data_IF_369700802140
#
_entry.id   IF_369700802140
#
_cell.length_a   1.000
_cell.length_b   1.000
_cell.length_c   1.000
_cell.angle_alpha   90.00
_cell.angle_beta   90.00
_cell.angle_gamma   90.00
#
_symmetry.space_group_name_H-M   'P 1'
#
loop_
_entity.id
_entity.type
_entity.pdbx_description
1 polymer ?
#
# COMPACT_ATOMS: atom_id res chain seq x y z
N UNK A 1 22.68 -23.03 -10.22
CA UNK A 1 21.15 -22.41 -10.35
C UNK A 1 19.68 -22.84 -10.31
N UNK A 2 19.22 -23.19 -9.83
CA UNK A 2 17.86 -23.92 -9.77
C UNK A 2 16.92 -23.15 -11.04
N UNK A 3 16.86 -23.79 -12.26
CA UNK A 3 15.66 -22.91 -13.49
C UNK A 3 14.71 -22.35 -13.06
N UNK A 4 13.97 -22.42 -12.01
CA UNK A 4 13.16 -22.06 -11.44
C UNK A 4 13.46 -20.38 -10.72
N UNK A 5 14.61 -20.15 -10.90
CA UNK A 5 15.39 -18.20 -10.36
C UNK A 5 15.49 -17.65 -11.90
N UNK A 6 15.61 -18.52 -12.98
CA UNK A 6 16.04 -17.50 -14.15
C UNK A 6 14.17 -17.65 -14.70
N UNK A 7 13.34 -18.14 -14.51
CA UNK A 7 12.33 -17.67 -14.87
C UNK A 7 11.48 -16.85 -13.99
N UNK A 8 11.42 -16.43 -12.55
CA UNK A 8 11.02 -15.30 -11.95
C UNK A 8 11.79 -14.28 -12.47
N UNK A 9 13.31 -14.57 -12.21
CA UNK A 9 14.22 -12.72 -12.87
C UNK A 9 13.08 -12.28 -14.24
N UNK A 10 12.45 -13.29 -15.02
CA UNK A 10 12.02 -12.48 -16.10
C UNK A 10 10.65 -11.74 -15.87
N UNK A 11 10.10 -11.84 -14.61
CA UNK A 11 9.03 -11.18 -13.73
C UNK A 11 9.14 -9.72 -13.11
N UNK A 12 10.84 -9.24 -12.85
CA UNK A 12 10.71 -8.54 -12.49
C UNK A 12 10.44 -7.10 -13.01
N UNK A 13 10.76 -6.88 -14.64
CA UNK A 13 10.16 -6.04 -15.10
C UNK A 13 8.62 -5.34 -15.06
N UNK A 14 7.52 -6.19 -14.74
CA UNK A 14 6.60 -6.34 -14.60
C UNK A 14 6.09 -5.89 -12.80
N UNK A 15 6.92 -5.96 -11.71
CA UNK A 15 7.07 -5.15 -10.40
C UNK A 15 7.45 -4.48 -10.77
N UNK A 16 8.61 -3.75 -11.33
CA UNK A 16 8.92 -2.23 -11.61
C UNK A 16 7.79 -1.55 -11.99
N UNK A 17 7.18 -2.21 -13.21
CA UNK A 17 6.06 -1.56 -14.00
C UNK A 17 4.84 -1.48 -13.19
N UNK A 18 4.66 -2.41 -12.23
CA UNK A 18 3.34 -2.15 -10.97
C UNK A 18 3.99 -0.82 -10.07
N UNK A 19 5.38 -0.92 -9.69
CA UNK A 19 5.69 0.22 -8.55
C UNK A 19 5.57 1.56 -9.25
N UNK A 20 5.82 1.60 -10.56
CA UNK A 20 5.90 3.16 -10.89
C UNK A 20 4.91 3.44 -10.96
N UNK A 21 3.77 2.60 -11.62
CA UNK A 21 2.29 3.13 -12.13
C UNK A 21 1.43 3.40 -10.58
N UNK A 22 1.66 2.44 -8.84
CA UNK A 22 1.12 3.29 -8.19
C UNK A 22 1.77 4.06 -7.81
N UNK A 23 3.49 3.91 -7.81
CA UNK A 23 4.09 5.47 -7.74
C UNK A 23 3.46 6.98 -7.89
N UNK A 24 3.53 6.92 -9.02
CA UNK A 24 2.50 7.75 -10.62
C UNK A 24 0.96 8.26 -9.65
N UNK A 25 0.62 7.03 -9.53
CA UNK A 25 -0.79 6.74 -9.03
C UNK A 25 -1.23 8.03 -7.41
N UNK A 26 0.15 8.06 -6.90
CA UNK A 26 -0.07 8.26 -5.32
C UNK A 26 0.35 9.59 -5.30
N UNK A 27 1.35 10.20 -6.40
CA UNK A 27 1.70 11.26 -6.86
C UNK A 27 0.52 12.22 -7.48
N UNK A 28 -0.15 11.76 -8.06
CA UNK A 28 -1.51 12.43 -8.43
C UNK A 28 -2.32 12.78 -7.41
N UNK A 29 -2.89 11.14 -6.72
CA UNK A 29 -3.67 12.10 -5.43
C UNK A 29 -3.28 12.92 -4.30
N UNK A 30 -1.72 12.77 -4.45
CA UNK A 30 -1.29 13.93 -3.61
C UNK A 30 -1.34 15.52 -3.56
N UNK A 31 -1.11 15.87 -5.21
CA UNK A 31 -1.25 17.19 -5.85
C UNK A 31 -3.13 17.11 -5.95
N UNK A 32 -3.88 16.12 -6.09
CA UNK A 32 -5.22 16.58 -6.13
C UNK A 32 -5.93 16.94 -4.59
N UNK A 33 -5.26 15.88 -3.44
CA UNK A 33 -5.60 16.61 -2.37
C UNK A 33 -4.89 17.62 -1.48
N UNK A 34 -3.59 18.40 -1.92
CA UNK A 34 -3.31 19.40 -1.77
C UNK A 34 -4.17 20.52 -2.72
N UNK A 35 -4.46 20.74 -4.24
CA UNK A 35 -5.27 21.46 -4.75
C UNK A 35 -6.80 21.44 -4.23
N UNK A 36 -7.39 20.56 -3.63
CA UNK A 36 -8.82 20.53 -2.73
C UNK A 36 -8.58 21.40 -1.66
N UNK A 37 -7.61 21.05 -0.83
CA UNK A 37 -7.68 21.07 0.17
C UNK A 37 -7.26 22.35 0.14
N UNK A 38 -6.59 23.50 -0.54
CA UNK A 38 -6.26 24.82 -0.73
C UNK A 38 -7.29 25.30 -1.16
N UNK A 39 -7.92 25.00 -2.07
CA UNK A 39 -9.40 25.84 -2.75
C UNK A 39 -10.48 25.49 -1.54
N UNK A 40 -10.39 24.70 -0.37
CA UNK A 40 -11.52 24.40 0.70
C UNK A 40 -11.29 25.80 1.55
N UNK A 41 -9.78 25.66 2.10
CA UNK A 41 -9.12 26.82 2.61
C UNK A 41 -9.87 28.17 2.14
N UNK A 42 -9.37 28.65 0.91
CA UNK A 42 -9.87 29.52 0.56
C UNK A 42 -11.43 29.93 0.78
N UNK A 43 -12.11 29.26 0.00
CA UNK A 43 -13.83 28.85 0.33
C UNK A 43 -13.83 29.59 1.78
N UNK A 44 -12.98 29.02 2.43
CA UNK A 44 -13.90 29.21 3.93
C UNK A 44 -13.67 30.83 4.88
N UNK A 45 -12.25 31.16 4.37
CA UNK A 45 -11.69 32.41 4.37
C UNK A 45 -12.40 33.91 3.98
N UNK A 46 -12.54 33.32 2.45
CA UNK A 46 -13.08 34.44 1.60
C UNK A 46 -14.14 34.34 1.08
N UNK A 47 -14.88 35.55 1.69
CA UNK A 47 -16.76 35.36 1.74
C UNK A 47 -17.28 35.28 0.13
N UNK A 48 -16.50 35.37 -1.16
CA UNK A 48 -16.90 35.30 -2.40
C UNK A 48 -16.76 34.34 -2.84
N UNK A 49 -15.74 33.10 -2.48
CA UNK A 49 -16.13 31.33 -2.75
C UNK A 49 -16.48 30.61 -2.10
N UNK A 50 -17.29 29.95 -3.01
CA UNK A 50 -18.41 28.98 -2.07
C UNK A 50 -17.19 27.97 -1.56
N UNK A 51 -17.12 27.48 -0.37
CA UNK A 51 -16.98 26.20 0.26
C UNK A 51 -17.35 24.89 -0.18
N UNK A 52 -17.01 24.14 -1.23
CA UNK A 52 -17.65 23.25 -1.59
C UNK A 52 -17.39 22.31 -0.61
N UNK A 53 -18.96 21.81 0.50
CA UNK A 53 -18.89 20.27 1.07
C UNK A 53 -18.47 19.19 0.54
N UNK A 54 -18.52 19.35 -0.21
CA UNK A 54 -17.48 17.23 -1.00
C UNK A 54 -16.43 17.16 -0.84
N UNK A 55 -15.72 18.53 -0.65
CA UNK A 55 -14.25 18.95 -0.38
C UNK A 55 -13.64 17.78 0.52
N UNK A 56 -13.62 17.87 1.68
CA UNK A 56 -13.50 17.41 3.54
C UNK A 56 -13.66 15.43 3.33
N UNK A 57 -14.86 15.10 2.28
CA UNK A 57 -15.09 13.54 2.23
C UNK A 57 -13.92 13.29 0.74
N UNK A 58 -14.22 13.78 0.04
CA UNK A 58 -12.65 13.76 -1.19
C UNK A 58 -11.83 13.80 -0.53
N UNK A 59 -11.02 14.75 0.06
CA UNK A 59 -9.83 14.54 0.57
C UNK A 59 -9.38 13.24 1.25
N UNK A 60 -10.80 12.93 2.74
CA UNK A 60 -10.28 11.79 3.80
C UNK A 60 -10.10 10.82 2.78
N UNK A 61 -10.94 10.46 1.73
CA UNK A 61 -10.75 9.09 0.42
C UNK A 61 -9.17 9.60 -0.31
N UNK A 62 -9.14 10.50 -0.93
CA UNK A 62 -7.58 10.95 -1.11
C UNK A 62 -6.37 10.32 -0.44
N UNK A 63 -6.58 10.85 0.68
CA UNK A 63 -5.80 10.29 1.93
C UNK A 63 -5.56 9.17 2.10
N UNK A 64 -6.69 8.58 2.66
CA UNK A 64 -6.89 6.75 2.56
C UNK A 64 -6.10 6.02 1.66
N UNK A 65 -6.43 6.20 -0.02
CA UNK A 65 -6.22 5.55 -1.02
C UNK A 65 -4.41 5.86 -0.69
N UNK A 66 -3.96 7.08 -0.81
CA UNK A 66 -2.34 7.36 -0.67
C UNK A 66 -1.90 6.79 0.18
N UNK A 67 -2.44 6.58 1.65
CA UNK A 67 -2.02 5.86 2.61
C UNK A 67 -1.63 4.43 2.14
N UNK A 68 -2.20 3.86 2.10
CA UNK A 68 -2.64 2.50 1.76
C UNK A 68 -1.41 2.02 0.46
N UNK A 69 -1.27 2.87 -0.58
CA UNK A 69 -0.45 2.62 -1.91
C UNK A 69 0.96 2.78 -1.07
N UNK A 70 1.05 3.87 -0.24
CA UNK A 70 2.34 4.37 0.20
C UNK A 70 2.81 2.58 1.13
N UNK A 71 1.88 2.27 1.98
CA UNK A 71 2.04 1.53 2.42
C UNK A 71 2.72 0.14 1.82
N UNK A 72 2.20 -0.03 0.85
CA UNK A 72 2.68 -1.52 -0.36
C UNK A 72 3.56 -0.96 -0.82
N UNK A 73 4.18 0.53 -1.42
CA UNK A 73 5.33 0.72 -1.61
C UNK A 73 6.59 1.03 -0.58
N UNK A 74 6.72 0.79 0.46
CA UNK A 74 7.06 0.68 1.35
C UNK A 74 8.02 -0.45 2.14
N UNK A 75 7.03 -1.93 1.60
CA UNK A 75 7.40 -3.38 1.37
C UNK A 75 8.31 -3.43 0.28
N UNK A 76 8.40 -3.03 -0.36
CA UNK A 76 8.90 -3.44 -1.56
C UNK A 76 10.53 -2.38 -1.47
N UNK A 77 10.52 -1.54 -1.25
CA UNK A 77 11.87 -0.64 -0.42
C UNK A 77 12.09 -1.55 0.53
N UNK A 78 12.26 -2.75 1.19
CA UNK A 78 12.72 -2.78 2.35
C UNK A 78 12.46 -2.18 3.50
N UNK A 79 11.47 -0.77 3.58
CA UNK A 79 11.53 -0.03 4.50
C UNK A 79 10.05 -0.31 5.35
N UNK A 80 10.27 -1.84 5.57
CA UNK A 80 9.66 -2.62 6.84
C UNK A 80 10.20 -2.05 8.17
N UNK A 81 9.66 -1.61 9.07
CA UNK A 81 9.73 -0.72 10.09
C UNK A 81 10.30 -2.51 10.86
N UNK A 82 11.55 -2.70 10.80
CA UNK A 82 12.43 -3.44 11.24
C UNK A 82 13.26 -2.88 12.18
N UNK A 83 13.32 -3.48 13.57
CA UNK A 83 14.55 -2.20 14.35
C UNK A 83 15.95 -2.83 13.97
N UNK A 84 16.55 -2.22 13.35
CA UNK A 84 18.10 -2.82 13.29
C UNK A 84 19.03 -2.51 14.17
N UNK A 85 18.38 -1.47 14.92
CA UNK A 85 19.35 -1.68 16.59
C UNK A 85 19.98 -2.92 16.94
N UNK A 86 19.47 -4.17 16.78
CA UNK A 86 19.58 -5.12 17.16
C UNK A 86 19.96 -6.08 16.64
N UNK A 87 20.11 -6.30 15.31
CA UNK A 87 20.77 -6.81 14.11
C UNK A 87 22.86 -6.84 14.38
N UNK A 88 23.48 -5.93 15.02
CA UNK A 88 24.39 -5.74 15.63
C UNK A 88 25.03 -7.18 16.83
N UNK A 89 23.80 -7.10 17.76
CA UNK A 89 23.81 -8.15 18.55
C UNK A 89 23.46 -9.58 18.36
N UNK A 90 23.19 -9.78 16.71
CA UNK A 90 22.23 -11.33 16.68
C UNK A 90 23.15 -11.50 15.68
N UNK A 91 22.97 -12.98 15.88
CA UNK A 91 23.50 -14.21 14.43
C UNK A 91 23.07 -13.85 13.30
N UNK A 92 23.90 -13.73 12.30
CA UNK A 92 23.31 -14.22 10.57
C UNK A 92 22.07 -14.85 10.22
N UNK A 93 22.16 -15.75 11.21
CA UNK A 93 21.26 -16.84 11.08
C UNK A 93 19.64 -16.46 11.40
N UNK A 94 20.12 -16.43 12.51
CA UNK A 94 18.76 -15.59 13.21
C UNK A 94 18.29 -14.16 12.70
N UNK A 95 18.98 -13.26 12.34
CA UNK A 95 18.30 -12.14 11.55
C UNK A 95 17.89 -12.37 10.41
N UNK A 96 17.94 -13.29 9.36
CA UNK A 96 17.54 -13.88 8.23
C UNK A 96 16.21 -14.42 9.07
N UNK A 97 16.08 -15.30 9.52
CA UNK A 97 14.96 -15.85 10.46
C UNK A 97 14.04 -15.17 10.77
N UNK A 98 14.01 -14.25 10.93
CA UNK A 98 13.30 -12.65 11.73
C UNK A 98 12.52 -11.87 10.57
N UNK A 99 13.34 -11.75 9.28
CA UNK A 99 13.24 -11.59 8.00
C UNK A 99 12.14 -12.02 7.72
N UNK A 100 12.23 -13.70 7.48
CA UNK A 100 11.09 -14.43 6.63
C UNK A 100 9.70 -14.80 7.74
N UNK A 101 10.31 -14.13 8.78
CA UNK A 101 8.89 -14.27 10.25
C UNK A 101 8.11 -13.02 9.65
N UNK A 102 8.79 -12.05 9.25
CA UNK A 102 8.37 -10.60 9.22
C UNK A 102 7.55 -10.83 7.91
N UNK A 103 8.20 -10.91 6.48
CA UNK A 103 7.70 -11.19 5.49
C UNK A 103 6.29 -11.97 5.82
N UNK A 104 6.20 -13.17 5.85
CA UNK A 104 5.07 -14.23 6.92
C UNK A 104 3.73 -12.90 7.46
N UNK A 105 4.10 -12.51 8.29
CA UNK A 105 3.24 -11.78 8.99
C UNK A 105 2.71 -10.89 8.09
N UNK A 106 3.46 -9.80 7.36
CA UNK A 106 3.44 -9.32 6.23
C UNK A 106 2.17 -9.94 5.45
N UNK A 107 2.74 -10.61 4.96
CA UNK A 107 1.81 -11.64 4.04
C UNK A 107 0.39 -11.66 4.57
N UNK A 108 0.20 -12.69 5.72
CA UNK A 108 -0.92 -12.76 6.25
C UNK A 108 -1.80 -11.39 6.64
N UNK A 109 -1.31 -10.00 7.09
CA UNK A 109 -1.93 -9.21 6.83
C UNK A 109 -2.15 -8.68 5.47
N UNK A 110 -1.87 -8.63 4.47
CA UNK A 110 -2.19 -8.22 3.07
C UNK A 110 -3.24 -9.32 3.20
N UNK A 111 -3.57 -10.76 3.13
CA UNK A 111 -4.81 -11.48 2.94
C UNK A 111 -6.00 -10.43 3.99
N UNK A 112 -6.08 -11.12 4.89
CA UNK A 112 -6.58 -10.52 5.92
C UNK A 112 -7.16 -8.83 5.49
N UNK A 113 -6.61 -8.28 4.99
CA UNK A 113 -6.67 -6.79 4.48
C UNK A 113 -7.75 -7.05 3.14
N UNK A 114 -7.42 -7.90 2.54
CA UNK A 114 -7.76 -7.83 1.48
C UNK A 114 -9.19 -8.83 1.42
N UNK A 115 -9.29 -9.84 2.11
CA UNK A 115 -10.50 -10.44 2.40
C UNK A 115 -11.54 -9.48 3.39
N UNK A 116 -11.58 -9.03 4.11
CA UNK A 116 -12.40 -8.42 5.36
C UNK A 116 -12.47 -6.98 4.98
N UNK A 117 -11.71 -6.25 4.30
CA UNK A 117 -11.76 -4.66 3.41
C UNK A 117 -12.26 -5.47 2.71
N UNK A 118 -12.25 -6.15 1.66
CA UNK A 118 -13.77 -6.57 0.67
C UNK A 118 -15.13 -6.75 0.88
N UNK A 119 -15.23 -7.48 1.97
CA UNK A 119 -16.75 -7.49 2.95
C UNK A 119 -16.75 -6.57 3.59
N UNK A 120 -15.83 -5.62 3.95
CA UNK A 120 -16.32 -4.33 4.50
C UNK A 120 -16.74 -3.33 3.54
N UNK A 121 -15.80 -3.28 2.32
CA UNK A 121 -16.71 -2.37 1.31
C UNK A 121 -17.93 -2.42 0.53
N UNK A 122 -18.06 -3.81 0.25
CA UNK A 122 -19.08 -4.56 -0.68
C UNK A 122 -20.19 -4.24 0.78
N UNK A 123 -20.54 -4.60 1.94
CA UNK A 123 -21.63 -4.61 2.45
C UNK A 123 -21.92 -3.31 3.59
N UNK A 124 -21.35 -2.80 3.83
CA UNK A 124 -20.72 -1.34 4.72
C UNK A 124 -21.21 -0.11 3.58
N UNK A 125 -19.97 -0.49 2.66
CA UNK A 125 -20.01 0.72 1.65
C UNK A 125 -21.01 0.91 0.73
N UNK A 126 -21.33 -0.67 0.04
CA UNK A 126 -22.09 -0.52 -0.52
C UNK A 126 -24.08 0.12 -0.43
N UNK A 127 -24.48 -0.01 1.26
CA UNK A 127 -25.32 0.58 1.71
C UNK A 127 -25.22 1.87 2.25
N UNK A 128 -24.62 2.44 2.09
CA UNK A 128 -24.21 4.01 2.44
C UNK A 128 -23.82 4.98 1.25
N UNK A 129 -24.06 5.96 1.10
CA UNK A 129 -23.57 6.97 0.48
C UNK A 129 -22.97 8.11 1.02
N UNK A 130 -21.82 8.85 0.18
CA UNK A 130 -21.19 9.69 1.19
C UNK A 130 -22.57 11.50 1.57
N UNK A 131 -22.18 11.76 2.67
CA UNK A 131 -22.90 12.64 2.97
C UNK A 131 -23.23 13.76 2.35
N UNK A 132 -22.09 14.68 2.01
CA UNK A 132 -22.14 15.90 0.69
C UNK A 132 -22.97 15.45 -0.89
N UNK A 133 -22.05 14.28 -0.72
CA UNK A 133 -22.57 13.59 -2.07
C UNK A 133 -23.55 12.13 -2.14
N UNK A 134 -24.85 12.66 -2.25
CA UNK A 134 -25.70 11.36 -2.07
C UNK A 134 -25.81 10.18 -3.42
N UNK A 135 -25.04 10.73 -4.47
CA UNK A 135 -24.85 9.84 -5.92
C UNK A 135 -23.75 8.99 -5.80
N UNK A 136 -23.20 9.28 -4.66
CA UNK A 136 -21.65 8.41 -4.56
C UNK A 136 -22.04 7.39 -3.95
N UNK A 137 -21.49 6.29 -4.01
CA UNK A 137 -21.84 4.62 -2.80
C UNK A 137 -20.22 5.06 -1.91
N UNK A 138 -20.50 4.71 -0.61
CA UNK A 138 -19.30 4.70 0.14
C UNK A 138 -18.41 3.87 0.29
N UNK A 139 -18.82 3.06 -0.68
CA UNK A 139 -17.76 1.94 -1.27
C UNK A 139 -16.50 2.55 -1.30
N UNK A 140 -16.72 3.68 -2.02
CA UNK A 140 -15.30 3.93 -2.56
C UNK A 140 -14.43 4.54 -1.52
N UNK A 141 -14.86 4.84 -0.19
CA UNK A 141 -14.30 5.42 0.78
C UNK A 141 -13.51 4.08 1.43
N UNK A 142 -14.25 3.11 1.36
CA UNK A 142 -13.75 1.64 1.81
C UNK A 142 -12.45 1.11 1.00
N UNK A 143 -12.64 0.74 -0.58
CA UNK A 143 -12.33 0.15 -1.62
C UNK A 143 -11.11 0.31 -1.31
N UNK A 144 -10.17 1.14 -0.48
CA UNK A 144 -9.09 1.45 -0.57
C UNK A 144 -8.28 0.25 0.27
N UNK A 145 -8.56 -0.39 1.61
CA UNK A 145 -8.37 -1.68 2.14
C UNK A 145 -8.22 -2.87 1.39
N UNK A 146 -8.64 -3.67 0.66
CA UNK A 146 -9.20 -4.38 -0.38
C UNK A 146 -7.55 -4.17 -1.30
N UNK A 147 -7.46 -2.94 -2.07
CA UNK A 147 -6.66 -2.84 -3.05
C UNK A 147 -5.60 -2.69 -2.32
N UNK A 148 -5.19 -2.09 -1.05
CA UNK A 148 -4.22 -2.39 -0.49
C UNK A 148 -3.39 -3.65 -0.27
N UNK A 149 -4.42 -4.25 0.37
CA UNK A 149 -4.50 -5.94 0.76
C UNK A 149 -3.52 -6.42 -0.41
N UNK A 150 -4.32 -6.48 -1.94
CA UNK A 150 -3.80 -7.09 -3.12
C UNK A 150 -2.29 -6.09 -3.26
N UNK A 151 -2.06 -5.56 -3.37
CA UNK A 151 -0.42 -4.22 -3.49
C UNK A 151 -0.13 -4.77 -2.84
N UNK A 152 0.17 -5.26 -1.09
CA UNK A 152 0.55 -5.53 -0.17
C UNK A 152 1.38 -7.06 -0.95
N UNK A 153 -0.06 -8.21 -1.34
CA UNK A 153 0.75 -9.17 -1.36
C UNK A 153 1.71 -9.69 -2.55
N UNK A 154 0.89 -8.43 -3.60
CA UNK A 154 2.10 -8.48 -4.92
C UNK A 154 3.42 -8.30 -4.49
N UNK A 155 3.86 -7.05 -3.54
CA UNK A 155 4.96 -7.02 -3.06
C UNK A 155 5.83 -7.72 -2.31
N UNK A 156 5.32 -8.54 -1.08
CA UNK A 156 5.52 -9.61 -0.46
C UNK A 156 5.87 -10.88 -0.93
N UNK A 157 5.29 -11.05 -1.78
CA UNK A 157 5.56 -12.40 -2.93
C UNK A 157 7.28 -11.48 -3.69
N UNK A 158 7.98 -11.12 -4.25
CA UNK A 158 8.82 -10.48 -4.49
C UNK A 158 9.92 -10.32 -2.95
N UNK A 159 9.69 -9.55 -2.34
CA UNK A 159 10.00 -9.40 -0.85
C UNK A 159 10.54 -10.88 -0.74
N UNK A 160 9.76 -12.17 -0.30
CA UNK A 160 10.01 -12.90 0.03
C UNK A 160 10.60 -14.39 -0.80
N UNK A 161 10.43 -13.36 -1.83
CA UNK A 161 11.05 -14.27 -3.10
C UNK A 161 13.02 -14.08 -3.00
N UNK A 162 12.61 -12.87 -2.78
CA UNK A 162 14.71 -12.04 -2.71
C UNK A 162 15.02 -12.40 -1.51
N UNK A 163 14.22 -12.91 -0.46
CA UNK A 163 15.18 -12.96 1.24
C UNK A 163 15.56 -14.95 0.74
N UNK A 164 14.53 -15.53 0.40
CA UNK A 164 15.06 -17.24 0.13
C UNK A 164 15.82 -16.66 -0.87
N UNK A 165 16.16 -16.18 -1.80
CA UNK A 165 17.22 -16.37 -3.11
C UNK A 165 18.22 -16.13 -1.83
N UNK A 166 18.32 -15.08 -1.20
CA UNK A 166 19.38 -14.55 -0.48
C UNK A 166 20.19 -15.65 0.54
N UNK A 167 18.86 -16.38 0.85
CA UNK A 167 19.71 -18.03 1.47
C UNK A 167 20.86 -18.79 0.86
N UNK A 168 20.22 -19.22 0.00
CA UNK A 168 20.68 -20.06 -1.29
C UNK A 168 21.87 -19.77 -1.77
N UNK A 169 22.05 -18.64 -2.49
CA UNK A 169 23.08 -17.85 -2.74
C UNK A 169 24.48 -17.21 -2.44
N UNK A 170 24.30 -16.96 -0.56
CA UNK A 170 25.34 -17.16 0.30
C UNK A 170 26.51 -18.14 0.61
N UNK A 171 25.50 -19.81 0.40
CA UNK A 171 26.45 -20.66 0.77
C UNK A 171 27.49 -20.97 -0.15
N UNK A 172 27.51 -20.16 -1.28
CA UNK A 172 28.82 -20.92 -2.37
C UNK A 172 30.03 -19.98 -2.41
N UNK A 173 29.76 -18.93 -0.78
CA UNK A 173 31.41 -18.47 -0.97
C UNK A 173 31.61 -18.77 1.09
#
# INVERSE_FOLDING_TARGET
MPKIFTTLDKIKPAYDITYKVVLFICKILLIADILITTMSVIGRYVPFIPDPSWSEEVVLTCMSYMAVLSAALAIRRGAHIRMTAFDMYLPKKVVKALDILSDVAVMILGVVMMVVGWNYATTLGGRGFYVSMPWLSRFWMYFPVPLAGVAMIIFEIEALYNHIKSFFVKEEN
#
